data_IF_926444854864
#
_entry.id   IF_926444854864
#
_cell.length_a   1.000
_cell.length_b   1.000
_cell.length_c   1.000
_cell.angle_alpha   90.00
_cell.angle_beta   90.00
_cell.angle_gamma   90.00
#
_symmetry.space_group_name_H-M   'P 1'
#
loop_
_entity.id
_entity.type
_entity.pdbx_description
1 polymer ?
#
# COMPACT_ATOMS: atom_id res chain seq x y z
N UNK A 1 0.93 -6.72 22.65
CA UNK A 1 -0.07 -6.11 21.30
C UNK A 1 0.91 -6.28 19.76
N UNK A 2 2.22 -6.84 20.15
CA UNK A 2 2.43 -6.79 18.79
C UNK A 2 2.61 -8.49 17.51
N UNK A 3 1.61 -9.21 18.18
CA UNK A 3 1.60 -10.71 17.45
C UNK A 3 0.46 -10.99 17.12
N UNK A 4 -0.54 -10.28 17.02
CA UNK A 4 -2.25 -10.18 16.42
C UNK A 4 -2.24 -8.92 15.09
N UNK A 5 -1.31 -8.28 14.90
CA UNK A 5 -1.27 -6.86 14.17
C UNK A 5 0.00 -7.93 12.80
N UNK A 6 0.37 -8.61 12.78
CA UNK A 6 1.18 -9.33 12.02
C UNK A 6 0.42 -10.31 11.30
N UNK A 7 -0.39 -11.33 12.09
CA UNK A 7 -1.57 -11.88 11.84
C UNK A 7 -2.65 -11.40 10.70
N UNK A 8 -2.85 -10.04 10.30
CA UNK A 8 -3.57 -9.31 9.51
C UNK A 8 -3.37 -9.72 7.90
N UNK A 9 -2.28 -9.77 8.08
CA UNK A 9 -1.52 -10.15 6.15
C UNK A 9 -1.77 -11.44 5.70
N UNK A 10 -2.56 -11.11 4.32
CA UNK A 10 -3.14 -12.04 4.04
C UNK A 10 -2.36 -12.98 3.20
N UNK A 11 -1.01 -13.17 2.86
CA UNK A 11 0.29 -13.30 2.93
C UNK A 11 0.80 -14.62 3.71
N UNK A 12 0.91 -14.09 5.23
CA UNK A 12 1.08 -14.81 6.05
C UNK A 12 0.15 -15.77 6.57
N UNK A 13 -1.02 -15.57 6.26
CA UNK A 13 -1.98 -16.67 6.75
C UNK A 13 -2.05 -17.64 5.36
N UNK A 14 -1.52 -17.30 3.94
CA UNK A 14 -1.53 -18.10 3.39
C UNK A 14 -0.38 -19.22 3.39
N UNK A 15 0.81 -18.56 3.83
CA UNK A 15 2.09 -19.73 4.22
C UNK A 15 1.95 -20.45 5.42
N UNK A 16 0.90 -19.95 6.51
CA UNK A 16 0.64 -20.81 8.12
C UNK A 16 -0.70 -21.72 7.18
N UNK A 17 -1.74 -21.71 6.45
CA UNK A 17 -2.15 -22.62 5.58
C UNK A 17 -1.69 -23.97 5.02
N UNK A 18 -0.21 -23.22 4.52
CA UNK A 18 0.10 -24.69 3.28
C UNK A 18 1.19 -25.07 4.16
N UNK A 19 1.60 -24.28 5.39
CA UNK A 19 1.94 -25.35 6.51
C UNK A 19 1.48 -26.24 6.67
N UNK A 20 0.03 -26.08 7.48
CA UNK A 20 -0.90 -27.09 8.29
C UNK A 20 -1.47 -28.17 7.23
N UNK A 21 -1.58 -27.98 5.66
CA UNK A 21 -1.56 -28.62 5.15
C UNK A 21 -0.44 -29.62 4.52
N UNK A 22 0.81 -29.47 4.87
CA UNK A 22 1.89 -29.74 4.43
C UNK A 22 1.69 -31.05 5.55
N UNK A 23 2.00 -30.90 6.58
CA UNK A 23 1.41 -31.59 7.96
C UNK A 23 0.69 -32.39 7.72
N UNK A 24 -0.51 -32.03 7.56
CA UNK A 24 -1.63 -32.75 7.55
C UNK A 24 -1.55 -34.12 6.22
N UNK A 25 -0.67 -33.66 5.19
CA UNK A 25 -0.50 -34.73 3.96
C UNK A 25 0.61 -36.00 4.40
N UNK A 26 1.74 -35.06 5.23
CA UNK A 26 2.86 -36.03 6.09
C UNK A 26 2.03 -36.91 6.61
N UNK A 27 1.11 -36.17 7.66
CA UNK A 27 0.25 -37.16 9.11
C UNK A 27 -1.01 -38.54 7.69
N UNK A 28 -1.35 -37.97 6.75
CA UNK A 28 -2.31 -38.67 6.32
C UNK A 28 -1.43 -39.77 5.46
N UNK A 29 -0.20 -39.48 4.62
CA UNK A 29 0.95 -40.49 4.66
C UNK A 29 1.49 -41.64 5.53
N UNK A 30 1.66 -41.16 6.57
CA UNK A 30 1.79 -41.98 7.93
C UNK A 30 0.31 -42.93 7.90
N UNK A 31 -0.20 -42.70 8.45
CA UNK A 31 -1.55 -43.88 8.41
C UNK A 31 -1.86 -44.60 7.36
N UNK A 32 -1.66 -44.13 5.96
CA UNK A 32 -1.44 -45.32 5.21
C UNK A 32 -0.57 -46.28 5.04
N UNK A 33 0.57 -45.68 5.50
CA UNK A 33 1.32 -47.15 5.43
C UNK A 33 1.59 -47.34 6.84
N UNK A 34 0.85 -47.36 7.86
CA UNK A 34 0.17 -48.30 8.80
C UNK A 34 -0.54 -49.01 8.13
N UNK A 35 -1.45 -49.07 7.51
CA UNK A 35 -2.78 -49.38 7.23
C UNK A 35 -2.18 -51.00 5.98
N UNK A 36 -0.80 -50.67 5.71
CA UNK A 36 -0.70 -51.67 4.31
C UNK A 36 0.32 -52.36 5.38
N UNK A 37 1.54 -52.22 6.10
CA UNK A 37 2.42 -52.62 6.31
C UNK A 37 2.39 -52.69 8.22
N UNK A 38 2.11 -54.18 8.79
CA UNK A 38 1.71 -54.22 10.21
C UNK A 38 3.10 -54.20 10.77
N UNK A 39 4.53 -54.05 10.10
CA UNK A 39 5.46 -54.35 11.02
C UNK A 39 6.16 -52.83 11.16
N UNK A 40 5.43 -51.81 11.64
CA UNK A 40 6.13 -50.46 11.57
C UNK A 40 6.27 -50.75 13.27
N UNK A 41 7.30 -50.45 14.22
CA UNK A 41 8.01 -50.14 15.49
C UNK A 41 7.21 -48.88 16.07
N UNK A 42 6.17 -48.60 16.19
CA UNK A 42 5.60 -47.52 17.00
C UNK A 42 5.20 -46.14 16.39
N UNK A 43 3.84 -46.42 15.58
CA UNK A 43 3.31 -45.01 14.72
C UNK A 43 3.07 -43.95 15.62
N UNK A 44 2.61 -44.12 16.83
CA UNK A 44 2.26 -43.20 17.83
C UNK A 44 3.31 -42.16 18.21
N UNK A 45 4.30 -42.46 17.89
CA UNK A 45 5.84 -41.59 18.13
C UNK A 45 6.01 -41.04 17.05
N UNK A 46 5.55 -40.74 16.00
CA UNK A 46 5.51 -40.16 14.66
C UNK A 46 4.43 -39.29 14.35
N UNK A 47 3.32 -39.91 14.67
CA UNK A 47 2.08 -38.74 14.86
C UNK A 47 2.00 -37.89 15.93
N UNK A 48 2.60 -37.72 17.12
CA UNK A 48 2.93 -37.23 18.35
C UNK A 48 4.05 -36.41 17.65
N UNK A 49 4.75 -36.43 17.53
CA UNK A 49 5.74 -35.75 16.62
C UNK A 49 5.40 -34.62 15.68
N UNK A 50 4.08 -35.26 14.62
CA UNK A 50 3.94 -34.61 13.63
C UNK A 50 2.91 -33.13 14.35
N UNK A 51 2.07 -34.19 15.33
CA UNK A 51 0.78 -33.17 16.42
C UNK A 51 1.74 -32.20 16.95
N UNK A 52 2.86 -32.12 17.48
CA UNK A 52 3.67 -31.40 18.68
C UNK A 52 3.89 -30.67 17.64
N UNK A 53 4.74 -30.94 16.53
CA UNK A 53 5.38 -29.76 15.56
C UNK A 53 4.21 -28.68 15.05
N UNK A 54 2.87 -29.27 14.85
CA UNK A 54 1.95 -28.30 14.70
C UNK A 54 1.25 -27.48 15.88
N UNK A 55 1.21 -27.98 17.23
CA UNK A 55 1.24 -27.44 18.25
C UNK A 55 1.99 -26.09 18.27
N UNK A 56 3.15 -26.54 18.45
CA UNK A 56 4.54 -25.41 18.13
C UNK A 56 4.37 -24.22 17.13
N UNK A 57 3.31 -24.64 15.84
CA UNK A 57 3.58 -23.67 14.91
C UNK A 57 2.68 -22.62 15.74
N UNK A 58 1.68 -23.08 16.64
CA UNK A 58 0.47 -21.96 16.54
C UNK A 58 1.28 -21.11 17.62
N UNK A 59 2.31 -20.96 18.38
CA UNK A 59 3.13 -20.41 19.06
C UNK A 59 4.42 -19.80 18.34
N UNK A 60 5.02 -18.97 17.46
CA UNK A 60 5.84 -17.86 17.26
C UNK A 60 6.97 -17.36 18.10
N UNK A 61 8.02 -17.85 18.52
CA UNK A 61 8.91 -16.95 19.65
C UNK A 61 9.11 -15.69 19.06
N UNK A 62 8.70 -14.85 19.49
CA UNK A 62 8.91 -13.16 19.55
C UNK A 62 10.32 -12.74 20.41
N UNK A 63 11.18 -13.83 20.72
CA UNK A 63 12.41 -13.34 22.08
C UNK A 63 13.60 -13.02 21.60
N UNK A 64 14.40 -13.21 21.83
CA UNK A 64 15.82 -12.72 21.50
C UNK A 64 16.13 -13.82 20.52
N UNK A 65 17.40 -13.86 19.59
CA UNK A 65 18.23 -14.38 18.46
C UNK A 65 18.62 -16.04 19.39
N UNK A 66 18.70 -16.00 20.47
CA UNK A 66 18.69 -17.60 21.04
C UNK A 66 17.95 -18.24 21.21
N UNK A 67 16.78 -17.60 21.99
CA UNK A 67 15.23 -18.00 21.58
C UNK A 67 14.50 -18.68 20.55
N UNK A 68 14.86 -17.94 19.41
CA UNK A 68 14.84 -18.16 18.19
C UNK A 68 15.71 -19.22 17.37
N UNK A 69 16.75 -19.72 18.11
CA UNK A 69 17.81 -20.70 17.81
C UNK A 69 17.46 -21.93 18.55
N UNK A 70 16.73 -21.97 19.73
CA UNK A 70 16.56 -22.61 20.70
C UNK A 70 15.41 -23.30 19.81
N UNK A 71 14.27 -22.20 19.59
CA UNK A 71 13.24 -23.21 19.05
C UNK A 71 13.19 -24.21 17.42
N UNK A 72 13.98 -23.55 16.97
CA UNK A 72 14.47 -24.01 15.21
C UNK A 72 15.47 -25.38 15.78
N UNK A 73 16.10 -25.46 16.87
CA UNK A 73 16.86 -26.52 17.02
C UNK A 73 16.19 -27.60 17.54
N UNK A 74 15.06 -27.27 18.84
CA UNK A 74 14.04 -27.89 18.81
C UNK A 74 12.77 -29.04 18.31
N UNK A 75 12.62 -27.81 16.87
CA UNK A 75 11.86 -28.56 15.74
C UNK A 75 13.04 -29.22 14.99
N UNK A 76 14.10 -29.43 14.37
CA UNK A 76 15.12 -29.90 13.69
C UNK A 76 15.13 -31.37 15.02
N UNK A 77 15.32 -31.35 15.72
CA UNK A 77 15.01 -32.11 16.60
C UNK A 77 14.46 -33.49 16.50
N UNK A 78 13.26 -32.94 16.89
CA UNK A 78 11.97 -33.36 16.75
C UNK A 78 11.70 -34.13 15.28
N UNK A 79 12.09 -33.11 13.74
CA UNK A 79 11.99 -34.00 12.75
C UNK A 79 12.99 -35.04 12.65
N UNK A 80 14.22 -35.10 13.31
CA UNK A 80 15.31 -35.60 13.52
C UNK A 80 14.72 -37.20 14.07
N UNK A 81 13.96 -37.72 15.72
CA UNK A 81 13.39 -37.83 15.84
C UNK A 81 12.05 -38.95 15.07
N UNK A 82 11.41 -38.25 14.66
CA UNK A 82 10.26 -38.12 13.58
C UNK A 82 10.75 -39.73 12.62
N UNK A 83 11.80 -39.00 11.99
CA UNK A 83 12.96 -39.47 10.87
C UNK A 83 13.28 -41.47 11.10
N UNK A 84 13.79 -41.10 12.22
CA UNK A 84 14.94 -42.29 12.59
C UNK A 84 13.65 -43.30 13.02
N UNK A 85 12.93 -42.96 13.68
CA UNK A 85 11.83 -44.02 14.55
C UNK A 85 10.96 -44.59 13.64
N UNK A 86 10.11 -43.50 13.24
CA UNK A 86 9.14 -43.51 12.16
C UNK A 86 9.27 -44.17 10.66
N UNK A 87 10.11 -43.95 10.31
CA UNK A 87 10.80 -44.68 8.54
C UNK A 87 9.92 -43.48 7.69
N UNK A 88 9.77 -42.43 7.70
CA UNK A 88 8.81 -41.43 7.11
C UNK A 88 9.04 -41.41 5.69
N UNK A 89 8.02 -42.20 5.16
CA UNK A 89 8.30 -42.05 3.15
C UNK A 89 8.87 -40.41 2.96
N UNK A 90 7.78 -39.30 3.55
CA UNK A 90 7.17 -38.05 3.37
C UNK A 90 7.92 -37.22 3.98
N UNK A 91 9.16 -37.81 4.58
CA UNK A 91 10.49 -36.66 5.60
C UNK A 91 10.87 -35.57 4.55
N UNK A 92 10.50 -35.17 3.46
CA UNK A 92 11.04 -33.83 2.70
C UNK A 92 10.39 -32.90 3.15
N UNK A 93 8.62 -33.21 2.92
CA UNK A 93 7.78 -32.49 3.65
C UNK A 93 7.91 -31.71 4.65
N UNK A 94 8.59 -32.19 5.63
CA UNK A 94 9.02 -31.70 6.99
C UNK A 94 9.91 -30.66 6.81
N UNK A 95 10.62 -31.06 5.82
CA UNK A 95 11.99 -29.73 5.96
C UNK A 95 11.47 -29.18 5.65
N UNK A 96 10.56 -28.93 4.50
CA UNK A 96 9.59 -28.38 3.68
C UNK A 96 9.21 -27.12 4.64
N UNK A 97 8.64 -27.72 5.56
CA UNK A 97 7.25 -26.91 6.67
C UNK A 97 8.59 -25.95 7.91
N UNK A 98 9.94 -26.77 7.74
CA UNK A 98 10.90 -26.18 8.91
C UNK A 98 11.57 -25.22 7.76
N UNK A 99 11.44 -25.28 6.72
CA UNK A 99 12.07 -24.07 5.75
C UNK A 99 11.23 -22.85 5.82
N UNK A 100 9.64 -23.17 5.61
CA UNK A 100 8.77 -21.83 5.56
C UNK A 100 8.52 -21.57 7.42
N UNK A 101 8.98 -22.18 7.93
CA UNK A 101 9.49 -21.86 9.96
C UNK A 101 10.02 -20.40 9.95
N UNK A 102 10.98 -21.19 8.71
CA UNK A 102 12.70 -20.43 8.96
C UNK A 102 12.58 -18.67 8.42
N UNK A 103 11.63 -19.15 7.49
CA UNK A 103 11.90 -17.90 6.57
C UNK A 103 10.66 -17.02 6.95
N UNK A 104 9.91 -17.50 8.14
CA UNK A 104 9.16 -16.56 9.23
C UNK A 104 9.59 -15.85 10.42
N UNK A 105 10.74 -16.69 10.96
CA UNK A 105 10.97 -15.91 12.25
C UNK A 105 12.65 -15.71 11.99
N UNK A 106 13.41 -15.88 10.58
CA UNK A 106 15.08 -15.23 10.60
C UNK A 106 14.59 -14.14 9.47
N UNK A 107 15.70 -13.42 9.60
CA UNK A 107 15.66 -12.16 8.97
C UNK A 107 16.85 -13.46 7.54
N UNK A 108 17.36 -12.16 6.21
CA UNK A 108 18.08 -12.63 5.48
C UNK A 108 18.94 -13.39 5.37
N UNK A 109 19.96 -13.09 6.70
CA UNK A 109 21.31 -13.63 6.86
C UNK A 109 21.08 -14.98 7.09
N UNK A 110 19.86 -15.39 8.41
CA UNK A 110 19.29 -16.68 9.15
C UNK A 110 18.92 -17.15 8.88
N UNK A 111 18.41 -17.14 7.49
CA UNK A 111 17.41 -17.89 6.36
C UNK A 111 18.62 -18.84 5.18
N UNK A 112 19.86 -17.92 5.24
CA UNK A 112 20.84 -18.94 4.78
C UNK A 112 21.61 -19.81 5.81
N UNK A 113 21.56 -19.18 6.86
CA UNK A 113 21.82 -20.14 7.84
C UNK A 113 21.37 -21.47 8.26
N UNK A 114 20.31 -21.75 8.40
CA UNK A 114 18.84 -22.83 8.43
C UNK A 114 18.88 -23.33 7.34
N UNK A 115 18.81 -22.88 6.44
CA UNK A 115 18.71 -23.26 4.72
C UNK A 115 19.73 -24.43 4.43
N UNK A 116 21.10 -23.88 4.76
CA UNK A 116 22.02 -25.32 4.80
C UNK A 116 22.03 -25.90 5.82
N UNK A 117 21.79 -25.87 7.30
CA UNK A 117 21.45 -26.66 8.05
C UNK A 117 20.12 -28.02 7.86
N UNK A 118 19.34 -27.35 7.34
CA UNK A 118 18.40 -28.19 6.83
C UNK A 118 18.87 -28.89 5.68
N UNK A 119 19.49 -28.80 4.45
CA UNK A 119 20.15 -29.40 3.65
C UNK A 119 21.01 -30.49 4.23
N UNK A 120 22.44 -30.18 4.67
CA UNK A 120 23.46 -31.16 5.83
C UNK A 120 22.50 -32.02 6.20
N UNK A 121 21.02 -31.64 7.44
CA UNK A 121 20.45 -32.85 7.93
C UNK A 121 19.18 -33.58 6.94
N UNK A 122 19.44 -33.01 6.14
CA UNK A 122 18.54 -33.85 4.85
C UNK A 122 19.46 -35.38 4.22
N UNK A 123 20.48 -34.52 3.70
CA UNK A 123 21.71 -35.55 3.23
C UNK A 123 22.07 -36.70 4.52
N UNK A 124 22.37 -36.42 5.60
CA UNK A 124 22.58 -37.01 6.74
C UNK A 124 21.64 -37.87 6.99
N UNK A 125 20.03 -37.64 6.92
CA UNK A 125 19.16 -38.70 6.99
C UNK A 125 18.48 -39.60 6.06
N UNK A 126 19.19 -39.11 5.14
CA UNK A 126 19.19 -39.96 3.72
C UNK A 126 19.98 -40.80 3.57
N UNK A 127 21.42 -40.59 4.18
CA UNK A 127 22.76 -41.45 3.98
C UNK A 127 22.36 -42.85 5.36
N UNK A 128 22.14 -42.02 6.50
CA UNK A 128 21.14 -43.03 7.89
C UNK A 128 20.32 -43.81 7.13
N UNK A 129 19.27 -43.86 6.16
CA UNK A 129 18.16 -44.52 6.10
C UNK A 129 18.77 -45.40 4.85
N UNK A 130 19.40 -45.03 4.05
CA UNK A 130 20.06 -46.28 3.03
C UNK A 130 21.23 -47.17 3.68
N UNK A 131 22.28 -47.05 4.99
CA UNK A 131 22.06 -47.87 5.72
C UNK A 131 21.41 -48.79 6.09
N UNK A 132 20.78 -48.48 6.63
CA UNK A 132 19.76 -48.94 7.75
C UNK A 132 18.57 -49.78 6.74
N UNK A 133 18.12 -49.20 5.51
CA UNK A 133 17.33 -49.66 4.81
C UNK A 133 17.84 -50.83 3.82
N UNK A 134 18.49 -52.04 4.21
CA UNK A 134 19.43 -52.88 3.82
C UNK A 134 19.17 -52.90 2.05
N UNK A 135 20.09 -52.22 1.23
CA UNK A 135 19.03 -52.18 -0.89
C UNK A 135 19.08 -53.42 -0.62
N UNK A 136 19.45 -54.91 0.03
CA UNK A 136 19.55 -56.51 0.04
C UNK A 136 18.00 -56.60 -0.68
N UNK A 137 17.26 -55.80 -0.65
CA UNK A 137 15.39 -55.93 -0.62
C UNK A 137 15.04 -55.78 -2.10
N UNK A 138 16.06 -54.75 -2.85
CA UNK A 138 15.73 -54.27 -4.20
C UNK A 138 17.35 -54.85 -5.15
N UNK A 139 18.11 -55.08 -4.47
CA UNK A 139 19.20 -55.72 -4.83
C UNK A 139 19.16 -57.10 -5.67
N UNK A 140 18.23 -58.15 -4.34
CA UNK A 140 17.74 -59.43 -4.21
C UNK A 140 16.73 -59.98 -5.60
N UNK A 141 15.68 -58.43 -5.44
CA UNK A 141 14.77 -58.36 -6.79
C UNK A 141 15.41 -58.22 -7.79
N UNK A 142 16.26 -57.69 -8.19
CA UNK A 142 16.91 -57.18 -9.67
C UNK A 142 17.99 -57.52 -10.01
N UNK A 143 18.74 -58.62 -9.32
CA UNK A 143 20.18 -59.29 -8.89
C UNK A 143 21.01 -58.73 -9.03
N UNK A 144 20.83 -57.51 -8.81
CA UNK A 144 22.20 -56.54 -9.39
C UNK A 144 22.86 -55.59 -7.70
N UNK A 145 23.99 -55.00 -7.84
CA UNK A 145 24.30 -54.41 -6.77
C UNK A 145 23.73 -53.63 -6.21
N UNK A 146 23.29 -53.51 -4.89
CA UNK A 146 22.46 -52.67 -4.03
C UNK A 146 23.22 -50.97 -4.26
N UNK A 147 24.28 -50.90 -4.21
CA UNK A 147 24.97 -49.42 -4.63
C UNK A 147 24.20 -49.07 -5.91
N UNK A 148 24.08 -49.80 -7.11
CA UNK A 148 23.63 -49.05 -8.30
C UNK A 148 22.63 -49.03 -8.86
N UNK A 149 21.57 -49.00 -7.75
CA UNK A 149 20.19 -48.76 -7.89
C UNK A 149 20.02 -47.65 -7.02
N UNK A 150 20.63 -47.86 -5.35
CA UNK A 150 20.62 -47.02 -4.36
C UNK A 150 21.28 -45.37 -4.51
N UNK A 151 22.36 -45.16 -5.05
CA UNK A 151 22.90 -43.74 -5.56
C UNK A 151 22.27 -42.96 -6.68
N UNK A 152 21.41 -43.17 -7.76
CA UNK A 152 20.62 -42.21 -8.57
C UNK A 152 19.62 -42.15 -7.78
N UNK A 153 19.49 -42.76 -7.12
CA UNK A 153 17.73 -42.65 -6.09
C UNK A 153 18.26 -41.28 -5.85
N UNK A 154 19.09 -41.75 -4.87
CA UNK A 154 19.58 -39.91 -3.80
C UNK A 154 20.63 -39.22 -4.50
N UNK A 155 20.78 -39.08 -5.53
CA UNK A 155 21.10 -38.08 -5.73
C UNK A 155 20.23 -37.21 -6.73
N UNK A 156 19.08 -38.18 -7.28
CA UNK A 156 18.24 -36.91 -7.98
C UNK A 156 17.12 -36.59 -6.73
N UNK A 157 16.85 -37.29 -5.89
CA UNK A 157 16.53 -36.70 -4.14
C UNK A 157 17.30 -35.75 -3.61
N UNK A 158 18.59 -35.68 -3.51
CA UNK A 158 18.89 -34.43 -3.17
C UNK A 158 19.00 -33.01 -3.89
N UNK A 159 18.96 -33.47 -5.70
CA UNK A 159 19.13 -32.69 -6.63
C UNK A 159 17.79 -31.98 -6.25
N UNK A 160 16.45 -32.83 -6.41
CA UNK A 160 15.30 -32.18 -6.42
C UNK A 160 15.13 -31.38 -4.92
N UNK A 161 15.72 -31.95 -3.66
CA UNK A 161 15.37 -30.53 -2.54
C UNK A 161 15.97 -29.78 -3.03
N UNK A 162 17.21 -29.97 -3.45
CA UNK A 162 18.16 -28.33 -3.24
C UNK A 162 17.19 -27.53 -4.37
N UNK A 163 16.55 -28.26 -5.02
CA UNK A 163 15.88 -26.97 -6.43
C UNK A 163 14.56 -26.93 -5.45
N UNK A 164 13.48 -27.71 -4.86
CA UNK A 164 12.69 -27.26 -3.84
C UNK A 164 12.97 -25.88 -2.56
N UNK A 165 14.10 -25.98 -2.27
CA UNK A 165 14.92 -24.94 -1.39
C UNK A 165 14.43 -23.88 -2.02
N UNK A 166 15.85 -23.73 -3.04
CA UNK A 166 15.82 -22.37 -3.64
C UNK A 166 15.02 -22.05 -4.04
N UNK A 167 13.74 -22.73 -5.27
CA UNK A 167 12.63 -22.03 -5.33
C UNK A 167 11.52 -21.56 -4.32
N UNK A 168 11.39 -22.11 -3.55
CA UNK A 168 10.96 -21.38 -2.42
C UNK A 168 11.74 -20.29 -1.43
N UNK A 169 13.09 -20.15 -1.52
CA UNK A 169 13.61 -19.13 -1.06
C UNK A 169 13.34 -17.65 -1.52
N UNK A 170 13.69 -18.31 -3.18
CA UNK A 170 13.14 -17.36 -4.45
C UNK A 170 12.11 -16.61 -4.66
N UNK A 171 10.81 -17.60 -4.19
CA UNK A 171 9.64 -17.32 -4.06
C UNK A 171 9.33 -16.16 -3.20
N UNK A 172 9.56 -16.83 -1.96
CA UNK A 172 9.30 -15.96 -0.84
C UNK A 172 10.59 -14.52 -0.87
N UNK A 173 11.36 -14.17 -1.14
CA UNK A 173 12.05 -12.99 -1.52
C UNK A 173 11.55 -11.99 -2.35
N UNK A 174 10.89 -13.05 -3.62
CA UNK A 174 10.27 -12.17 -4.62
C UNK A 174 9.10 -11.83 -4.26
N UNK A 175 8.35 -12.40 -3.24
CA UNK A 175 6.81 -11.55 -2.82
C UNK A 175 7.49 -10.86 -1.67
N UNK A 176 8.43 -10.61 -0.65
CA UNK A 176 8.79 -9.98 -0.08
C UNK A 176 9.65 -8.43 -0.75
N UNK A 177 9.55 -8.57 -1.73
CA UNK A 177 10.13 -7.50 -2.49
C UNK A 177 9.28 -6.83 -3.48
N UNK A 178 8.02 -7.14 -3.85
CA UNK A 178 7.03 -7.14 -3.90
C UNK A 178 5.97 -6.47 -3.12
N UNK A 179 6.22 -7.04 -1.85
CA UNK A 179 5.23 -5.67 -1.05
C UNK A 179 6.17 -4.56 -0.70
N UNK A 180 7.40 -4.75 0.08
CA UNK A 180 8.17 -3.52 0.19
C UNK A 180 7.75 -1.98 -1.10
N UNK A 181 8.20 -3.00 -2.06
CA UNK A 181 7.83 -2.14 -3.66
C UNK A 181 5.78 -1.26 -3.51
N UNK A 182 5.02 -2.14 -3.26
CA UNK A 182 4.02 -1.54 -3.24
C UNK A 182 3.54 -0.55 -1.71
N UNK A 183 4.56 -0.87 -1.03
CA UNK A 183 4.29 -0.33 0.36
C UNK A 183 4.90 1.54 0.05
N UNK A 184 6.23 1.31 -0.64
CA UNK A 184 6.99 2.48 -1.23
C UNK A 184 6.38 3.26 -2.07
N UNK A 185 5.17 2.56 -2.95
CA UNK A 185 4.71 3.16 -4.46
C UNK A 185 3.12 3.75 -3.44
N UNK A 186 2.75 3.08 -2.32
CA UNK A 186 1.48 3.65 -1.79
C UNK A 186 2.12 4.98 -0.76
N UNK A 187 3.05 5.25 0.19
CA UNK A 187 3.44 6.01 0.49
C UNK A 187 3.51 7.30 -0.39
N UNK A 188 4.58 6.79 -1.47
CA UNK A 188 4.90 8.04 -2.38
C UNK A 188 3.43 8.69 -3.18
N UNK A 189 2.61 7.84 -3.48
CA UNK A 189 1.50 8.70 -3.71
C UNK A 189 1.18 9.41 -2.71
N UNK A 190 0.39 9.05 -1.58
CA UNK A 190 -0.35 10.06 -0.40
C UNK A 190 0.78 10.81 -0.41
N UNK A 191 2.24 10.83 -0.54
CA UNK A 191 2.71 12.22 -0.27
C UNK A 191 2.28 13.49 -1.99
N UNK A 192 2.59 12.56 -2.77
CA UNK A 192 2.22 13.74 -3.78
C UNK A 192 0.89 13.51 -3.37
N UNK A 193 -0.18 13.47 -3.64
CA UNK A 193 -1.58 13.90 -3.15
C UNK A 193 -1.53 14.96 -2.13
N UNK A 194 -0.48 14.64 -1.18
CA UNK A 194 -0.63 16.23 -0.43
C UNK A 194 -0.01 16.91 -0.48
N UNK A 195 1.46 17.12 -1.32
CA UNK A 195 1.93 17.80 -1.90
C UNK A 195 0.99 18.60 -3.13
N UNK A 196 0.12 18.08 -3.67
CA UNK A 196 -1.20 18.47 -4.54
C UNK A 196 -1.68 19.46 -4.18
N UNK A 197 -2.53 18.79 -3.25
CA UNK A 197 -3.28 20.06 -2.52
C UNK A 197 -2.12 20.78 -1.59
N UNK A 198 -1.09 21.16 -1.51
CA UNK A 198 -0.62 22.53 -0.76
C UNK A 198 -0.17 23.45 -1.76
N UNK A 199 -0.04 22.68 -2.96
CA UNK A 199 0.39 23.52 -4.29
C UNK A 199 -0.93 24.15 -4.47
N UNK A 200 -2.12 23.74 -4.76
CA UNK A 200 -3.48 24.45 -4.79
C UNK A 200 -3.62 25.08 -3.47
N UNK A 201 -3.44 25.05 -2.41
CA UNK A 201 -3.96 25.89 -1.58
C UNK A 201 -2.42 27.57 -1.93
N UNK A 202 -1.79 26.74 -2.11
CA UNK A 202 -0.58 28.44 -2.14
C UNK A 202 -0.98 28.87 -3.76
N UNK A 203 -1.80 28.43 -4.50
CA UNK A 203 -1.58 29.05 -6.05
C UNK A 203 -2.77 30.16 -5.58
N UNK A 204 -3.69 29.14 -4.82
CA UNK A 204 -5.06 29.98 -4.76
C UNK A 204 -4.84 31.53 -3.61
N UNK A 205 -3.70 31.28 -2.96
CA UNK A 205 -3.49 32.47 -2.07
C UNK A 205 -2.42 33.37 -2.66
N UNK A 206 -1.76 32.57 -3.48
CA UNK A 206 -0.92 33.53 -4.77
C UNK A 206 -1.98 34.36 -5.62
N UNK A 207 -3.17 33.98 -5.93
CA UNK A 207 -3.19 34.18 -7.23
C UNK A 207 -4.58 35.62 -6.38
N UNK A 208 -5.26 35.19 -5.08
CA UNK A 208 -6.06 36.36 -4.47
C UNK A 208 -5.17 37.35 -4.31
N UNK A 209 -3.58 37.20 -3.86
CA UNK A 209 -2.86 38.39 -3.59
C UNK A 209 -2.71 39.02 -4.84
N UNK A 210 -2.28 38.39 -6.10
CA UNK A 210 -2.14 38.99 -7.40
C UNK A 210 -3.30 39.86 -7.74
N UNK A 211 -4.77 39.27 -7.28
CA UNK A 211 -5.89 40.56 -7.65
C UNK A 211 -6.19 41.38 -7.06
N UNK A 212 -5.69 41.45 -5.57
CA UNK A 212 -5.49 42.33 -4.82
C UNK A 212 -4.25 43.70 -4.85
N UNK A 213 -3.54 43.42 -5.49
CA UNK A 213 -2.68 43.96 -5.96
C UNK A 213 -3.30 44.97 -6.94
N UNK A 214 -3.75 43.97 -7.89
CA UNK A 214 -4.14 44.83 -9.31
C UNK A 214 -5.63 45.77 -9.34
N UNK A 215 -5.80 45.43 -8.06
CA UNK A 215 -7.28 46.21 -7.48
C UNK A 215 -6.67 47.50 -7.06
N UNK A 216 -5.65 47.28 -6.00
CA UNK A 216 -4.77 48.52 -5.37
C UNK A 216 -4.21 49.17 -6.36
N UNK A 217 -3.66 48.74 -7.78
CA UNK A 217 -3.19 49.75 -8.46
C UNK A 217 -3.94 50.57 -9.32
N UNK A 218 -5.23 49.63 -9.79
CA UNK A 218 -6.30 50.24 -10.59
C UNK A 218 -6.89 51.14 -9.60
N UNK A 219 -7.31 51.38 -8.28
CA UNK A 219 -7.97 52.28 -7.35
C UNK A 219 -6.74 53.38 -7.55
N UNK A 220 -5.46 53.23 -6.65
CA UNK A 220 -5.14 54.10 -6.72
C UNK A 220 -4.59 55.31 -7.91
N UNK A 221 -4.51 54.02 -8.84
CA UNK A 221 -4.53 55.64 -10.50
C UNK A 221 -5.98 56.40 -10.67
N UNK A 222 -6.85 55.91 -10.34
CA UNK A 222 -7.85 56.24 -10.30
C UNK A 222 -8.12 57.21 -9.58
N UNK A 223 -7.78 57.09 -8.03
CA UNK A 223 -8.20 58.56 -7.23
C UNK A 223 -7.10 59.34 -7.01
N UNK A 224 -5.88 59.15 -7.37
CA UNK A 224 -4.39 59.83 -7.61
C UNK A 224 -5.62 60.84 -8.72
N UNK A 225 -5.40 60.32 -10.22
CA UNK A 225 -6.50 61.34 -10.76
C UNK A 225 -7.41 62.26 -10.38
N UNK A 226 -8.51 61.76 -9.67
CA UNK A 226 -9.65 62.12 -9.04
C UNK A 226 -8.76 63.44 -7.71
N UNK A 227 -8.06 63.23 -7.32
CA UNK A 227 -7.60 64.26 -6.61
C UNK A 227 -7.31 65.17 -7.18
N UNK A 228 -6.11 64.85 -8.33
CA UNK A 228 -5.30 66.42 -9.52
C UNK A 228 -6.53 66.64 -9.93
N UNK A 229 -7.42 66.45 -10.73
CA UNK A 229 -8.73 67.12 -11.00
C UNK A 229 -9.26 67.88 -10.43
N UNK A 230 -9.98 67.62 -8.86
CA UNK A 230 -10.34 68.24 -7.43
C UNK A 230 -9.67 69.61 -7.18
N UNK A 231 -8.21 69.36 -7.04
CA UNK A 231 -7.41 70.33 -6.86
C UNK A 231 -7.28 71.32 -8.00
N UNK A 232 -7.06 70.64 -9.26
CA UNK A 232 -7.21 72.04 -10.36
C UNK A 232 -8.63 72.92 -10.62
N UNK A 233 -9.96 71.99 -10.06
CA UNK A 233 -10.66 72.79 -9.97
C UNK A 233 -10.93 73.45 -9.15
N UNK A 234 -10.63 72.97 -8.04
CA UNK A 234 -10.64 74.33 -6.55
C UNK A 234 -9.54 75.80 -6.96
N UNK A 235 -8.07 75.71 -8.05
CA UNK A 235 -7.66 76.46 -8.44
C UNK A 235 -8.50 76.78 -9.39
N UNK A 236 -9.72 76.32 -10.63
CA UNK A 236 -10.05 77.39 -11.55
C UNK A 236 -10.61 77.84 -11.37
N UNK A 237 -11.87 77.78 -9.62
CA UNK A 237 -12.69 78.39 -8.99
C UNK A 237 -12.20 79.52 -8.56
N UNK A 238 -11.23 79.47 -8.13
CA UNK A 238 -10.43 80.49 -7.38
C UNK A 238 -9.96 81.84 -7.90
N UNK A 239 -9.79 81.59 -9.49
CA UNK A 239 -9.54 82.15 -10.40
C UNK A 239 -10.51 82.62 -11.61
N UNK A 240 -12.03 82.30 -10.94
CA UNK A 240 -13.11 82.83 -11.88
C UNK A 240 -13.33 82.57 -13.00
N UNK A 241 -12.43 81.24 -13.35
CA UNK A 241 -13.03 80.29 -14.51
C UNK A 241 -13.61 79.19 -14.38
N UNK A 242 -14.80 79.48 -14.06
CA UNK A 242 -15.85 78.90 -13.92
C UNK A 242 -16.63 77.03 -14.60
N UNK A 243 -16.56 77.89 -15.80
CA UNK A 243 -16.46 76.69 -17.22
C UNK A 243 -15.77 75.75 -17.33
N UNK A 244 -14.24 76.01 -16.80
CA UNK A 244 -13.53 75.11 -16.79
C UNK A 244 -13.74 74.23 -15.53
N UNK A 245 -13.72 74.90 -14.41
CA UNK A 245 -13.63 73.93 -13.35
C UNK A 245 -14.63 73.18 -13.01
N UNK A 246 -16.38 73.52 -13.47
CA UNK A 246 -17.40 72.95 -13.85
C UNK A 246 -16.63 71.69 -14.67
N UNK A 247 -16.09 71.53 -16.28
CA UNK A 247 -15.52 70.40 -16.41
C UNK A 247 -14.98 69.75 -16.12
N UNK A 248 -13.91 70.07 -15.24
CA UNK A 248 -12.87 68.85 -14.27
C UNK A 248 -13.90 68.40 -12.97
N UNK A 249 -15.02 69.14 -12.93
CA UNK A 249 -15.53 68.42 -12.12
C UNK A 249 -16.68 66.77 -12.35
N UNK A 250 -17.16 67.48 -13.52
CA UNK A 250 -17.52 66.85 -14.37
C UNK A 250 -16.55 65.06 -14.31
N UNK A 251 -15.31 65.27 -14.83
CA UNK A 251 -14.38 64.46 -15.42
C UNK A 251 -14.49 63.85 -14.05
N UNK A 252 -13.64 64.52 -13.37
CA UNK A 252 -13.68 63.66 -11.82
C UNK A 252 -15.02 62.78 -11.14
N UNK A 253 -16.41 63.02 -11.50
CA UNK A 253 -17.44 62.32 -11.16
C UNK A 253 -17.44 61.24 -12.41
N UNK A 254 -17.31 61.51 -13.28
CA UNK A 254 -16.98 60.27 -14.71
C UNK A 254 -15.67 59.22 -13.58
N UNK A 255 -14.91 59.60 -13.66
CA UNK A 255 -13.61 58.93 -12.66
C UNK A 255 -14.31 58.65 -11.50
N UNK A 256 -15.01 59.07 -10.35
CA UNK A 256 -15.16 57.86 -9.34
C UNK A 256 -16.50 56.90 -9.49
N UNK A 257 -16.92 57.22 -10.49
CA UNK A 257 -18.16 55.99 -11.18
C UNK A 257 -17.17 55.27 -12.21
N UNK A 258 -16.47 55.23 -12.77
CA UNK A 258 -15.21 53.94 -13.33
C UNK A 258 -14.69 53.18 -12.43
N UNK A 259 -14.02 53.86 -11.58
CA UNK A 259 -13.31 53.05 -10.14
C UNK A 259 -14.67 52.41 -9.49
N UNK A 260 -15.06 53.06 -9.12
CA UNK A 260 -16.08 52.31 -8.92
C UNK A 260 -17.09 50.51 -9.22
N UNK A 261 -17.27 50.91 -10.16
CA UNK A 261 -17.57 49.92 -10.91
C UNK A 261 -16.65 48.71 -11.67
N UNK A 262 -15.49 49.49 -11.75
CA UNK A 262 -13.87 48.48 -12.04
C UNK A 262 -13.85 47.39 -10.70
N UNK A 263 -13.98 48.10 -9.10
CA UNK A 263 -13.52 47.82 -7.93
C UNK A 263 -14.79 46.31 -7.84
N UNK A 264 -16.41 46.86 -8.47
CA UNK A 264 -17.37 46.04 -8.04
C UNK A 264 -17.18 44.69 -9.22
N UNK A 265 -17.11 45.03 -10.11
CA UNK A 265 -16.52 43.89 -11.36
C UNK A 265 -15.36 43.12 -10.92
N UNK A 266 -14.66 43.65 -10.16
CA UNK A 266 -13.29 42.54 -9.84
C UNK A 266 -13.69 41.79 -8.11
N UNK A 267 -14.55 42.44 -7.33
CA UNK A 267 -15.19 42.10 -6.51
C UNK A 267 -16.04 40.38 -6.81
N UNK A 268 -17.08 40.84 -8.22
CA UNK A 268 -17.88 39.91 -8.14
C UNK A 268 -16.96 38.31 -8.60
N UNK A 269 -16.34 38.86 -9.38
CA UNK A 269 -15.43 37.68 -10.08
C UNK A 269 -14.84 36.78 -8.82
N UNK A 270 -13.79 37.15 -8.01
CA UNK A 270 -13.33 36.46 -6.98
C UNK A 270 -14.48 35.97 -5.62
N UNK A 271 -15.96 37.03 -6.16
CA UNK A 271 -17.24 36.15 -5.02
C UNK A 271 -17.21 34.98 -5.73
N UNK A 272 -17.49 34.91 -7.48
CA UNK A 272 -17.66 33.29 -8.18
C UNK A 272 -16.83 32.96 -7.98
N UNK A 273 -15.27 32.67 -8.03
CA UNK A 273 -14.38 31.93 -7.45
C UNK A 273 -14.66 31.21 -6.19
N UNK A 274 -14.89 32.08 -4.91
CA UNK A 274 -15.27 31.81 -3.77
C UNK A 274 -16.65 30.67 -3.49
N UNK A 275 -17.10 30.78 -4.35
CA UNK A 275 -18.81 29.63 -4.60
C UNK A 275 -18.50 28.55 -5.51
N UNK A 276 -17.69 28.32 -5.94
CA UNK A 276 -17.07 26.95 -6.66
C UNK A 276 -16.79 26.03 -6.17
N UNK A 277 -17.33 24.83 -6.00
CA UNK A 277 -17.37 23.71 -5.26
C UNK A 277 -18.09 23.40 -3.83
N UNK A 278 -18.84 24.74 -3.48
CA UNK A 278 -19.92 24.70 -3.18
C UNK A 278 -21.32 23.81 -3.38
N UNK A 279 -21.97 23.15 -2.50
CA UNK A 279 -23.57 22.13 -2.62
C UNK A 279 -24.47 23.76 -3.44
N UNK A 280 -25.13 23.76 -3.67
CA UNK A 280 -26.68 25.01 -4.15
C UNK A 280 -26.99 24.78 -2.88
N UNK A 281 -27.51 23.92 -2.35
CA UNK A 281 -28.22 24.01 -0.76
C UNK A 281 -27.50 24.68 0.32
N UNK A 282 -26.16 24.97 0.48
CA UNK A 282 -26.02 25.65 1.20
C UNK A 282 -25.48 27.01 0.68
N UNK A 283 -25.46 27.08 -0.30
CA UNK A 283 -25.57 29.01 -1.03
C UNK A 283 -26.81 29.65 -0.80
N UNK A 284 -28.23 28.76 -1.05
CA UNK A 284 -29.45 28.68 -0.70
C UNK A 284 -29.74 29.43 0.35
N UNK A 285 -29.09 28.35 1.30
CA UNK A 285 -29.40 28.47 3.00
C UNK A 285 -28.76 30.07 3.39
N UNK A 286 -27.27 30.65 3.07
CA UNK A 286 -26.91 31.35 3.49
C UNK A 286 -27.19 32.52 2.06
N UNK A 287 -28.08 32.67 1.60
CA UNK A 287 -28.47 33.86 0.95
C UNK A 287 -29.80 33.90 1.20
N UNK A 288 -30.90 32.87 1.81
CA UNK A 288 -32.04 33.52 2.99
C UNK A 288 -31.70 33.76 3.94
N UNK A 289 -31.03 33.34 4.97
CA UNK A 289 -30.08 34.02 5.59
C UNK A 289 -29.77 35.18 6.39
N UNK A 290 -29.35 35.51 4.96
CA UNK A 290 -28.30 36.79 4.81
C UNK A 290 -29.60 38.29 4.36
N UNK A 291 -30.84 37.51 3.70
CA UNK A 291 -32.39 38.08 3.14
C UNK A 291 -32.82 38.91 4.52
N UNK A 292 -32.89 37.55 5.49
CA UNK A 292 -33.86 38.01 6.47
C UNK A 292 -32.99 38.74 7.62
N UNK A 293 -31.82 38.27 7.73
CA UNK A 293 -30.91 39.72 8.64
C UNK A 293 -30.95 40.97 8.17
N UNK A 294 -31.53 41.28 6.78
CA UNK A 294 -31.27 42.63 5.52
C UNK A 294 -32.99 43.47 5.79
N UNK A 295 -33.71 42.19 5.99
CA UNK A 295 -35.42 42.63 5.40
C UNK A 295 -36.05 42.57 6.02
N UNK A 296 -35.89 41.79 7.14
CA UNK A 296 -36.63 41.67 8.24
C UNK A 296 -37.70 41.01 8.10
N UNK A 297 -37.98 39.86 6.98
CA UNK A 297 -39.00 39.04 6.34
C UNK A 297 -38.18 37.40 6.22
N UNK A 298 -39.52 36.64 6.87
CA UNK A 298 -38.86 35.42 7.11
C UNK A 298 -39.50 34.58 5.86
N UNK A 299 -38.80 34.04 5.05
CA UNK A 299 -39.11 33.44 3.91
C UNK A 299 -39.13 32.18 4.22
N UNK A 300 -40.21 31.94 3.47
CA UNK A 300 -40.23 30.19 3.17
C UNK A 300 -40.10 29.51 2.33
N UNK A 301 -38.98 28.41 2.35
CA UNK A 301 -37.65 28.29 1.58
C UNK A 301 -37.96 26.00 1.66
N UNK A 302 -38.74 26.13 0.16
CA UNK A 302 -38.62 24.35 0.04
C UNK A 302 -37.95 24.59 -0.63
N UNK A 303 -36.80 23.82 -0.35
CA UNK A 303 -35.69 23.60 -1.52
C UNK A 303 -35.23 22.05 -1.59
N UNK A 304 -36.29 21.44 -2.52
CA UNK A 304 -36.01 19.85 -3.22
C UNK A 304 -34.62 20.38 -4.35
N UNK A 305 -34.06 19.70 -3.97
CA UNK A 305 -32.76 19.26 -5.44
C UNK A 305 -32.42 17.73 -5.24
N UNK A 306 -33.67 16.88 -6.20
CA UNK A 306 -33.90 15.99 -6.21
C UNK A 306 -32.27 14.94 -7.08
N UNK A 307 -31.02 15.58 -7.46
CA UNK A 307 -30.17 15.13 -8.16
C UNK A 307 -28.96 16.20 -7.41
N UNK A 308 -27.99 15.11 -7.34
CA UNK A 308 -26.87 15.56 -7.45
C UNK A 308 -26.78 15.68 -8.44
N UNK A 309 -26.27 17.42 -8.92
CA UNK A 309 -25.96 17.71 -10.41
C UNK A 309 -23.91 17.06 -10.73
N UNK A 310 -24.39 15.92 -11.24
CA UNK A 310 -23.30 14.71 -11.51
C UNK A 310 -21.93 15.87 -11.93
N UNK A 311 -21.09 15.70 -11.63
CA UNK A 311 -19.32 15.60 -11.73
C UNK A 311 -19.92 16.09 -13.58
N UNK A 312 -18.98 17.12 -13.73
CA UNK A 312 -19.00 17.49 -15.25
C UNK A 312 -18.27 16.16 -15.78
N UNK A 313 -19.21 15.82 -16.54
CA UNK A 313 -18.94 14.79 -17.70
C UNK A 313 -17.67 15.74 -18.62
N UNK A 314 -16.37 14.53 -18.20
CA UNK A 314 -15.16 14.74 -18.53
C UNK A 314 -15.28 14.45 -20.24
N UNK A 315 -16.19 14.43 -21.09
CA UNK A 315 -16.80 14.01 -22.15
C UNK A 315 -15.19 14.89 -23.52
N UNK A 316 -14.59 15.73 -22.86
CA UNK A 316 -13.96 16.49 -23.97
C UNK A 316 -12.28 16.45 -23.52
N UNK A 317 -12.03 15.53 -23.13
CA UNK A 317 -10.26 16.00 -22.45
C UNK A 317 -9.65 14.50 -23.22
N UNK A 318 -10.48 13.54 -23.63
CA UNK A 318 -10.08 11.97 -24.35
C UNK A 318 -9.35 12.50 -26.07
N UNK A 319 -9.34 14.02 -26.30
CA UNK A 319 -9.23 14.33 -27.14
C UNK A 319 -7.67 14.80 -27.66
N UNK A 320 -7.28 15.61 -26.40
CA UNK A 320 -5.67 15.61 -26.18
C UNK A 320 -4.44 14.40 -25.74
N UNK A 321 -4.71 14.04 -25.32
CA UNK A 321 -4.00 12.51 -24.81
C UNK A 321 -3.43 11.97 -25.93
N UNK A 322 -4.22 12.07 -27.44
CA UNK A 322 -3.20 11.27 -28.15
C UNK A 322 -2.77 12.30 -29.19
N UNK A 323 -2.62 12.87 -29.29
CA UNK A 323 -1.49 13.83 -29.62
C UNK A 323 -0.04 14.27 -29.31
N UNK A 324 -0.28 14.02 -28.18
CA UNK A 324 1.29 13.31 -27.33
C UNK A 324 2.48 12.69 -27.86
N UNK A 325 1.91 11.04 -28.74
CA UNK A 325 2.28 10.23 -28.94
C UNK A 325 2.74 10.17 -30.53
N UNK A 326 2.66 11.46 -30.96
CA UNK A 326 3.57 11.39 -32.61
C UNK A 326 4.73 12.05 -32.42
N UNK A 327 5.22 12.51 -31.22
CA UNK A 327 6.68 13.02 -31.32
C UNK A 327 7.59 12.82 -30.85
N UNK A 328 7.65 11.49 -30.31
CA UNK A 328 8.61 10.62 -29.78
C UNK A 328 8.86 8.82 -30.57
N UNK A 329 8.94 9.08 -32.20
CA UNK A 329 9.69 7.97 -32.86
C UNK A 329 10.84 8.74 -33.80
#
# INVERSE_FOLDING_TARGET
MTSLNRLKDPSLRFLLWLEWILLGVSALGEIRQQLQLFEVRSPLISLACIALLGLLGLRLPQTSLSAKLAYMAINLCLVMTASVVGHIQFFFLLCVVLMLRSCLIFNRQGRWLTMTAMFVVFVAVQNYRIQTFNGRFLANRFSQDPDTLTRPFLTGAIVLFSLVLIFLQMMINALLAERHSRQQLSLANEQLRRYALQVEEIATLQERTRIAREIHDALGHSLTALNLNLSAAIGLWENEDLNEAKSLLNTAQGLSQSALNDVRQAITTLRADSLKGRPLGDLIQGLVVKLQHTTGLQPQTVVQIDTALNEPKNSHVSHCARSADKYYQ
#
